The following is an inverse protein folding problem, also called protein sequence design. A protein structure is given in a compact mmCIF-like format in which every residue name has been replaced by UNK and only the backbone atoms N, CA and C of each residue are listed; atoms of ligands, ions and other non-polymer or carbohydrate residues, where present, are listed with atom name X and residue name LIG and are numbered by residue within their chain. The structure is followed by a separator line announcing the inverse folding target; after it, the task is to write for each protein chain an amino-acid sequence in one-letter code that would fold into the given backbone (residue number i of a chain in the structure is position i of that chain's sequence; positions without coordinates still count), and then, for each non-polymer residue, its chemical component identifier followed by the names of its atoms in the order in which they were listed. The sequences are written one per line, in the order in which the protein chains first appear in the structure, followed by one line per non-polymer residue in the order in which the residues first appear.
data_IF_402135362593
#
_entry.id   IF_402135362593
#
_cell.length_a   1.000
_cell.length_b   1.000
_cell.length_c   1.000
_cell.angle_alpha   90.00
_cell.angle_beta   90.00
_cell.angle_gamma   90.00
#
_symmetry.space_group_name_H-M   'P 1'
#
loop_
_entity.id
_entity.type
_entity.pdbx_description
1 polymer ?
#
# COMPACT_ATOMS: atom_id res chain seq x y z
N UNK A 1 -15.98 -11.44 -7.58
CA UNK A 1 -16.74 -11.45 -5.76
C UNK A 1 -18.10 -11.63 -6.27
N UNK A 2 -18.92 -12.81 -5.03
CA UNK A 2 -20.14 -13.55 -4.65
C UNK A 2 -20.28 -12.86 -3.38
N UNK A 3 -21.23 -12.97 -3.24
CA UNK A 3 -22.19 -13.02 -2.06
C UNK A 3 -21.79 -12.95 -0.86
N UNK A 4 -21.09 -13.61 -0.44
CA UNK A 4 -20.49 -14.51 0.39
C UNK A 4 -18.66 -13.74 0.61
N UNK A 5 -18.29 -13.01 -0.51
CA UNK A 5 -16.86 -12.97 -0.71
C UNK A 5 -16.86 -10.87 -1.31
N UNK A 6 -16.24 -10.22 -0.24
CA UNK A 6 -15.88 -9.19 -0.53
C UNK A 6 -14.56 -8.57 -0.79
N UNK A 7 -14.06 -7.69 -1.67
CA UNK A 7 -12.71 -7.80 -2.24
C UNK A 7 -12.67 -5.82 -2.02
N UNK A 8 -11.99 -5.81 -0.92
CA UNK A 8 -11.34 -4.02 -1.25
C UNK A 8 -9.68 -4.19 -1.60
N UNK A 9 -9.52 -3.35 -2.45
CA UNK A 9 -8.52 -3.69 -3.04
C UNK A 9 -8.12 -2.02 -3.08
N UNK A 10 -6.53 -1.73 -3.46
CA UNK A 10 -6.03 -0.03 -3.77
C UNK A 10 -4.90 -0.60 -4.12
N UNK A 11 -4.25 0.33 -4.48
CA UNK A 11 -2.83 0.72 -5.26
C UNK A 11 -2.66 2.06 -5.74
N UNK A 12 -1.13 2.60 -5.56
CA UNK A 12 -0.71 4.14 -6.04
C UNK A 12 -0.67 4.30 -6.95
N UNK A 13 -0.99 5.47 -7.81
CA UNK A 13 -0.43 5.72 -9.07
C UNK A 13 0.33 7.14 -8.81
N UNK A 14 0.59 7.42 -9.76
CA UNK A 14 2.13 8.66 -9.80
C UNK A 14 1.33 9.85 -9.83
N UNK A 15 0.93 10.39 -8.27
CA UNK A 15 0.34 11.32 -8.12
C UNK A 15 1.23 12.75 -7.55
N UNK A 16 0.71 14.29 -8.35
CA UNK A 16 1.31 14.91 -8.44
C UNK A 16 0.98 15.56 -7.51
N UNK A 17 1.92 15.52 -6.16
CA UNK A 17 2.08 16.07 -4.60
C UNK A 17 2.90 17.38 -4.29
N UNK A 18 3.20 17.90 -5.32
CA UNK A 18 4.19 19.25 -5.52
C UNK A 18 5.74 19.06 -4.40
N UNK A 19 5.63 18.31 -4.42
CA UNK A 19 6.75 17.62 -3.70
C UNK A 19 8.67 18.44 -4.73
N UNK A 20 9.12 19.23 -3.74
CA UNK A 20 10.07 20.15 -4.58
C UNK A 20 11.48 19.77 -5.04
N UNK A 21 11.57 18.54 -3.78
CA UNK A 21 12.75 17.40 -3.64
C UNK A 21 12.51 16.60 -4.48
N UNK A 22 11.42 15.24 -4.19
CA UNK A 22 11.37 13.83 -4.77
C UNK A 22 10.28 14.19 -5.67
N UNK A 23 10.44 14.35 -7.21
CA UNK A 23 10.21 14.57 -7.88
C UNK A 23 10.03 13.25 -8.91
N UNK A 24 9.99 12.02 -8.20
CA UNK A 24 10.37 10.60 -8.77
C UNK A 24 9.48 10.31 -9.41
N UNK A 25 8.66 10.09 -10.53
CA UNK A 25 7.30 9.31 -10.90
C UNK A 25 7.69 7.65 -10.71
N UNK A 26 6.56 7.42 -10.62
CA UNK A 26 5.82 6.00 -9.87
C UNK A 26 4.87 5.56 -11.23
N UNK A 27 5.59 4.07 -11.68
CA UNK A 27 4.90 2.84 -12.35
C UNK A 27 4.36 1.89 -11.70
N UNK A 28 3.18 1.97 -11.56
CA UNK A 28 2.65 0.29 -11.27
C UNK A 28 2.72 -0.66 -11.98
N UNK A 29 3.47 -1.58 -11.76
CA UNK A 29 3.90 -2.42 -12.59
C UNK A 29 3.03 -4.42 -12.75
N UNK A 30 1.66 -3.78 -11.76
CA UNK A 30 0.76 -5.38 -11.23
C UNK A 30 -0.53 -4.44 -11.80
N UNK A 31 -0.86 -3.27 -11.57
CA UNK A 31 -1.69 -2.33 -11.42
C UNK A 31 -1.82 -1.58 -12.92
N UNK A 32 -1.46 -2.01 -14.04
CA UNK A 32 -1.60 -1.01 -15.03
C UNK A 32 -2.35 -0.30 -15.52
N UNK A 33 -3.43 0.16 -15.23
CA UNK A 33 -4.46 0.57 -15.74
C UNK A 33 -4.30 2.00 -14.40
N UNK A 34 -3.62 1.35 -13.47
CA UNK A 34 -3.42 2.74 -12.14
C UNK A 34 -2.92 3.84 -12.74
N UNK A 35 -1.97 3.72 -13.85
CA UNK A 35 -0.87 4.46 -14.50
C UNK A 35 -1.67 5.74 -15.53
N UNK A 36 -3.10 5.39 -15.75
CA UNK A 36 -3.45 6.29 -16.45
C UNK A 36 -4.23 7.65 -15.29
N UNK A 37 -4.38 7.31 -14.31
CA UNK A 37 -4.87 8.47 -13.03
C UNK A 37 -3.88 8.79 -12.21
N UNK A 38 -3.96 10.37 -13.13
CA UNK A 38 -2.13 11.62 -12.61
C UNK A 38 -3.14 11.95 -11.40
N UNK A 39 -3.92 12.04 -10.59
CA UNK A 39 -4.45 13.49 -9.64
C UNK A 39 -3.17 14.31 -9.13
N UNK A 40 -3.44 15.43 -9.34
CA UNK A 40 -3.22 16.85 -8.34
C UNK A 40 -3.29 16.74 -7.30
N UNK A 41 -3.02 16.97 -6.29
CA UNK A 41 -3.30 17.49 -4.33
C UNK A 41 -2.40 18.01 -4.16
N UNK A 42 -2.96 18.97 -3.68
CA UNK A 42 -1.73 19.78 -2.89
C UNK A 42 -2.39 19.38 -1.28
N UNK A 43 -0.66 19.02 -1.26
CA UNK A 43 -0.29 18.19 0.16
C UNK A 43 -0.17 19.33 0.89
N UNK A 44 0.46 19.14 2.26
CA UNK A 44 1.13 19.45 3.51
C UNK A 44 2.10 20.01 3.14
N UNK A 45 3.03 20.61 4.18
CA UNK A 45 4.11 22.03 3.58
C UNK A 45 5.30 20.74 3.99
N UNK A 46 5.31 19.34 5.02
CA UNK A 46 6.15 18.82 5.04
C UNK A 46 6.57 18.05 3.88
N UNK A 47 5.38 16.91 3.30
CA UNK A 47 4.89 16.46 1.85
C UNK A 47 5.58 17.64 0.49
N UNK A 48 5.39 19.05 0.42
CA UNK A 48 5.62 19.87 -1.06
C UNK A 48 7.46 20.20 -0.28
N UNK A 49 8.08 19.85 0.76
CA UNK A 49 9.58 19.82 1.30
C UNK A 49 10.15 18.95 0.98
N UNK A 50 9.80 18.06 0.87
CA UNK A 50 9.73 16.42 0.93
C UNK A 50 10.83 15.86 2.00
N UNK A 51 10.35 16.15 3.25
CA UNK A 51 10.95 15.79 4.77
C UNK A 51 10.47 14.56 4.98
N UNK A 52 9.15 14.20 4.28
CA UNK A 52 8.87 12.76 3.82
C UNK A 52 9.12 11.86 3.22
N UNK A 53 9.37 10.83 2.95
CA UNK A 53 10.05 9.59 2.18
C UNK A 53 8.54 8.82 1.47
N UNK A 54 8.55 9.36 0.01
CA UNK A 54 7.72 8.40 -0.53
C UNK A 54 7.62 6.96 -0.54
N UNK A 55 6.11 6.37 -0.46
CA UNK A 55 5.76 5.03 0.06
C UNK A 55 5.00 4.70 -1.04
N UNK A 56 4.84 3.90 -2.23
CA UNK A 56 4.08 3.27 -2.96
C UNK A 56 3.14 1.84 -3.03
N UNK A 57 2.07 1.78 -3.13
CA UNK A 57 1.81 0.50 -2.78
C UNK A 57 1.04 -0.16 -4.44
N UNK A 58 2.19 -1.37 -4.88
CA UNK A 58 2.00 -1.64 -5.98
C UNK A 58 0.51 -2.59 -5.86
N UNK A 59 0.18 -3.22 -4.87
CA UNK A 59 -1.12 -3.08 -4.91
C UNK A 59 -1.44 -4.02 -3.33
N UNK A 60 -2.41 -3.58 -2.38
CA UNK A 60 -2.95 -4.16 -1.26
C UNK A 60 -4.33 -3.87 -0.98
N UNK A 61 -4.47 -4.62 0.18
CA UNK A 61 -6.13 -4.77 -0.22
C UNK A 61 -6.80 -6.22 0.86
N UNK A 62 -7.79 -6.54 1.09
CA UNK A 62 -8.82 -7.48 1.61
C UNK A 62 -9.42 -8.44 1.07
N UNK A 63 -9.64 -9.57 1.35
CA UNK A 63 -10.54 -10.07 0.69
C UNK A 63 -10.97 -11.17 1.97
N UNK A 64 -12.30 -10.24 1.79
CA UNK A 64 -13.07 -10.56 3.10
C UNK A 64 -14.08 -11.12 2.76
N UNK A 65 -14.22 -13.33 3.55
CA UNK A 65 -15.28 -14.08 3.32
C UNK A 65 -16.43 -13.83 4.67
N UNK A 66 -17.48 -13.96 4.35
CA UNK A 66 -18.41 -14.65 5.44
C UNK A 66 -18.41 -16.14 5.25
N UNK A 67 -18.37 -16.48 6.43
CA UNK A 67 -18.61 -17.89 6.56
C UNK A 67 -19.77 -17.73 7.69
N UNK A 68 -20.51 -19.43 7.90
CA UNK A 68 -21.49 -19.67 8.71
C UNK A 68 -21.41 -18.70 10.22
N UNK A 69 -20.05 -19.00 10.95
CA UNK A 69 -20.16 -18.32 12.10
C UNK A 69 -18.93 -17.46 12.27
N UNK A 70 -18.79 -17.19 11.22
CA UNK A 70 -16.79 -16.26 11.13
C UNK A 70 -16.90 -15.40 10.15
N UNK A 71 -15.80 -14.67 10.00
CA UNK A 71 -15.44 -13.95 8.71
C UNK A 71 -14.00 -14.27 8.29
N UNK A 72 -13.68 -14.84 7.30
CA UNK A 72 -12.47 -15.02 7.20
C UNK A 72 -11.98 -13.60 6.64
N UNK A 73 -10.91 -13.36 6.99
CA UNK A 73 -9.78 -12.11 6.28
C UNK A 73 -9.06 -12.51 5.75
N UNK A 74 -7.93 -12.47 4.44
CA UNK A 74 -6.94 -12.25 3.85
C UNK A 74 -6.67 -11.44 3.77
N UNK A 75 -5.29 -10.71 4.09
CA UNK A 75 -4.55 -9.55 3.70
C UNK A 75 -3.58 -9.91 2.90
N UNK A 76 -3.52 -8.74 1.85
CA UNK A 76 -2.44 -8.99 0.46
C UNK A 76 -1.96 -7.51 0.73
N UNK A 77 -0.60 -7.85 0.30
CA UNK A 77 0.50 -6.39 0.60
C UNK A 77 1.32 -6.39 -0.32
N UNK A 78 1.79 -5.35 -1.56
CA UNK A 78 2.85 -5.34 -2.21
C UNK A 78 3.00 -4.05 -2.21
N UNK A 79 4.08 -3.94 -1.81
CA UNK A 79 4.60 -1.75 -1.43
C UNK A 79 6.12 -2.03 -2.27
N UNK A 80 6.40 -0.62 -2.71
CA UNK A 80 7.53 -0.70 -2.80
C UNK A 80 8.18 0.86 -2.13
N UNK A 81 9.00 0.66 -1.02
CA UNK A 81 9.20 2.18 -0.09
C UNK A 81 10.44 2.31 -0.80
N UNK A 82 10.84 3.97 -1.43
CA UNK A 82 11.88 4.65 -1.83
C UNK A 82 12.91 5.03 -1.07
N UNK A 83 13.45 3.51 -0.37
CA UNK A 83 14.80 4.11 1.00
C UNK A 83 14.83 2.69 1.60
N UNK A 84 15.96 2.47 1.43
CA UNK A 84 16.97 1.37 1.80
C UNK A 84 17.40 0.72 3.50
N UNK A 85 16.96 1.40 4.21
CA UNK A 85 16.78 1.59 5.52
C UNK A 85 15.43 0.91 6.96
N UNK A 86 14.32 1.22 5.99
CA UNK A 86 12.79 1.16 6.07
C UNK A 86 12.62 -0.52 5.48
N UNK A 87 13.07 -0.64 4.54
CA UNK A 87 12.72 -2.39 4.16
C UNK A 87 12.77 -3.48 5.23
N UNK A 88 14.49 -3.52 5.72
CA UNK A 88 14.34 -4.53 6.77
C UNK A 88 13.81 -4.74 8.02
N UNK A 89 13.58 -3.05 8.47
CA UNK A 89 12.56 -2.62 9.59
C UNK A 89 11.10 -2.94 9.92
N UNK A 90 10.91 -2.92 8.51
CA UNK A 90 9.31 -3.41 8.16
C UNK A 90 9.07 -5.01 7.61
N UNK A 91 10.30 -5.52 7.57
CA UNK A 91 9.84 -7.00 7.04
C UNK A 91 10.19 -7.82 8.41
N UNK A 92 10.85 -7.13 9.51
CA UNK A 92 10.87 -7.72 11.01
C UNK A 92 9.93 -7.49 11.38
N UNK A 93 8.75 -6.08 11.44
CA UNK A 93 7.80 -5.61 12.13
C UNK A 93 6.45 -6.96 11.60
N UNK A 94 6.61 -7.09 10.47
CA UNK A 94 5.82 -8.47 9.58
C UNK A 94 5.83 -9.71 10.14
N UNK A 95 7.36 -9.85 10.15
CA UNK A 95 7.41 -11.05 10.74
C UNK A 95 7.20 -11.63 12.09
N UNK A 96 7.71 -10.23 13.05
CA UNK A 96 7.28 -10.66 14.24
C UNK A 96 5.66 -10.78 14.46
N UNK A 97 4.61 -9.91 13.77
CA UNK A 97 3.39 -9.79 13.83
C UNK A 97 2.90 -11.16 13.48
N UNK A 98 3.55 -11.60 12.14
CA UNK A 98 3.00 -13.74 11.98
C UNK A 98 3.45 -14.10 13.18
N UNK A 99 4.28 -14.27 13.76
CA UNK A 99 4.66 -15.19 14.39
C UNK A 99 3.87 -15.16 15.52
N UNK A 100 3.60 -14.46 16.30
CA UNK A 100 2.80 -13.95 17.01
C UNK A 100 1.33 -14.35 17.22
N UNK A 101 1.02 -14.25 16.17
CA UNK A 101 -0.85 -15.22 15.26
C UNK A 101 -0.14 -16.50 15.55
N UNK A 102 0.66 -17.18 15.01
CA UNK A 102 0.74 -18.63 14.87
C UNK A 102 0.42 -19.24 16.05
N UNK A 103 1.40 -18.27 17.06
CA UNK A 103 2.10 -18.66 18.62
C UNK A 103 0.49 -19.09 19.52
N UNK A 104 -0.55 -18.52 18.94
CA UNK A 104 -1.81 -18.33 19.43
C UNK A 104 -2.86 -19.16 19.31
#
# INVERSE_FOLDING_TARGET
VSDDTTIIVYTSSDVNDYNSVDKKKYTNTIVESANLFKPKIYSENDIRNGELTKMFVNLSGFIIQKKRDCVDITYLNSININTTIFEDLLIRIINLSQILTIKR
#
